data_IF_615013438900
#
_entry.id   IF_615013438900
#
_cell.length_a   1.000
_cell.length_b   1.000
_cell.length_c   1.000
_cell.angle_alpha   90.00
_cell.angle_beta   90.00
_cell.angle_gamma   90.00
#
_symmetry.space_group_name_H-M   'P 1'
#
loop_
_entity.id
_entity.type
_entity.pdbx_description
1 polymer ?
#
# COMPACT_ATOMS: atom_id res chain seq x y z
N UNK A 1 -13.70 13.44 18.01
CA UNK A 1 -14.45 12.42 18.09
C UNK A 1 -14.46 11.94 16.30
N UNK A 2 -13.51 10.78 16.93
CA UNK A 2 -13.23 10.24 15.33
C UNK A 2 -14.18 9.66 15.09
N UNK A 3 -14.75 9.98 13.84
CA UNK A 3 -16.31 9.43 13.03
C UNK A 3 -16.41 7.82 13.08
N UNK A 4 -17.21 6.98 13.58
CA UNK A 4 -16.95 5.71 13.42
C UNK A 4 -16.96 5.47 12.11
N UNK A 5 -16.23 4.20 11.86
CA UNK A 5 -15.89 3.71 10.15
C UNK A 5 -17.43 2.90 10.42
N UNK A 6 -18.08 3.29 9.66
CA UNK A 6 -19.34 2.41 9.07
C UNK A 6 -19.50 1.57 7.82
N UNK A 7 -20.14 0.62 7.29
CA UNK A 7 -20.40 -0.18 6.36
C UNK A 7 -18.79 -0.20 5.25
N UNK A 8 -19.37 -1.37 4.45
CA UNK A 8 -17.97 -1.69 4.00
C UNK A 8 -17.44 -2.77 4.21
N UNK A 9 -18.44 -3.56 5.32
CA UNK A 9 -17.63 -4.99 5.64
C UNK A 9 -17.47 -6.22 4.77
N UNK A 10 -18.16 -5.82 3.26
CA UNK A 10 -18.22 -6.71 2.29
C UNK A 10 -16.44 -6.39 1.55
N UNK A 11 -15.97 -5.24 1.34
CA UNK A 11 -14.66 -5.13 0.50
C UNK A 11 -13.70 -4.96 1.72
N UNK A 12 -14.13 -4.79 3.21
CA UNK A 12 -13.16 -5.41 4.10
C UNK A 12 -12.56 -6.93 3.74
N UNK A 13 -13.66 -7.58 3.92
CA UNK A 13 -13.83 -8.99 3.95
C UNK A 13 -13.26 -9.56 2.83
N UNK A 14 -13.39 -8.75 1.38
CA UNK A 14 -12.88 -9.42 0.07
C UNK A 14 -11.05 -9.13 0.46
N UNK A 15 -10.45 -7.62 0.91
CA UNK A 15 -9.15 -7.19 0.89
C UNK A 15 -8.50 -8.31 1.98
N UNK A 16 -9.45 -9.15 2.85
CA UNK A 16 -8.58 -9.48 3.84
C UNK A 16 -8.38 -11.19 3.68
N UNK A 17 -9.14 -11.40 2.67
CA UNK A 17 -9.28 -12.61 2.11
C UNK A 17 -8.15 -13.05 0.79
N UNK A 18 -7.92 -11.36 0.35
CA UNK A 18 -7.06 -11.55 -0.59
C UNK A 18 -5.63 -11.29 0.10
N UNK A 19 -4.97 -10.95 0.98
CA UNK A 19 -3.92 -10.76 1.98
C UNK A 19 -4.10 -12.19 2.26
N UNK A 20 -4.82 -13.13 3.27
CA UNK A 20 -4.63 -14.20 3.70
C UNK A 20 -4.45 -15.77 2.85
N UNK A 21 -4.29 -15.49 1.28
CA UNK A 21 -3.71 -16.17 0.26
C UNK A 21 -2.41 -16.40 -0.17
N UNK A 22 -1.39 -15.74 0.49
CA UNK A 22 -0.39 -15.80 0.67
C UNK A 22 0.30 -15.47 -0.27
N UNK A 23 -0.44 -14.76 -1.75
CA UNK A 23 -0.20 -14.48 -2.90
C UNK A 23 -0.23 -13.40 -3.30
N UNK A 24 1.06 -12.60 -4.59
CA UNK A 24 0.63 -11.39 -4.71
C UNK A 24 -0.83 -11.15 -5.47
N UNK A 25 -1.04 -9.84 -5.01
CA UNK A 25 -2.66 -9.71 -6.00
C UNK A 25 -1.99 -8.03 -6.21
N UNK A 26 -3.06 -7.66 -7.04
CA UNK A 26 -3.07 -6.18 -7.69
C UNK A 26 -4.68 -5.83 -7.57
N UNK A 27 -4.89 -5.19 -6.81
CA UNK A 27 -6.51 -4.15 -6.62
C UNK A 27 -6.44 -3.33 -7.04
N UNK A 28 -7.38 -2.92 -8.13
CA UNK A 28 -7.95 -1.59 -8.26
C UNK A 28 -8.96 -1.52 -7.88
N UNK A 29 -9.16 -0.19 -6.97
CA UNK A 29 -10.14 0.14 -5.97
C UNK A 29 -10.96 1.62 -6.80
N UNK A 30 -11.86 1.19 -7.56
CA UNK A 30 -12.72 3.05 -7.82
C UNK A 30 -14.01 3.27 -7.81
N UNK A 31 -14.51 4.03 -8.32
CA UNK A 31 -15.49 4.92 -7.58
C UNK A 31 -16.19 6.39 -7.13
N UNK A 32 -17.00 6.91 -7.27
CA UNK A 32 -17.15 8.18 -7.19
C UNK A 32 -15.89 8.98 -6.22
N UNK A 33 -15.89 10.49 -6.30
CA UNK A 33 -15.17 11.13 -5.53
C UNK A 33 -15.94 11.33 -4.06
N UNK A 34 -14.91 11.30 -3.27
CA UNK A 34 -15.68 11.37 -1.72
C UNK A 34 -16.77 10.04 -1.24
N UNK A 35 -16.62 8.35 -1.78
CA UNK A 35 -17.41 7.91 -1.83
C UNK A 35 -16.32 6.83 -0.35
N UNK A 36 -15.69 7.52 0.21
CA UNK A 36 -14.92 6.97 1.22
C UNK A 36 -13.80 5.84 0.87
N UNK A 37 -13.39 5.33 -0.51
CA UNK A 37 -12.53 4.75 -0.38
C UNK A 37 -10.74 5.05 0.12
N UNK A 38 -10.72 5.78 0.20
CA UNK A 38 -9.04 6.23 1.31
C UNK A 38 -9.35 5.77 2.38
N UNK A 39 -10.10 5.89 3.14
CA UNK A 39 -10.55 5.30 4.37
C UNK A 39 -10.86 4.11 4.52
N UNK A 40 -11.48 3.18 3.62
CA UNK A 40 -11.10 2.02 3.05
C UNK A 40 -9.84 1.41 3.29
N UNK A 41 -9.10 1.55 2.47
CA UNK A 41 -7.42 1.42 2.88
C UNK A 41 -6.68 1.69 4.19
N UNK A 42 -7.50 3.01 4.91
CA UNK A 42 -6.38 2.89 6.14
C UNK A 42 -7.26 1.91 6.57
N UNK A 43 -8.44 1.59 6.83
CA UNK A 43 -9.28 1.03 7.88
C UNK A 43 -8.69 -0.62 7.56
N UNK A 44 -8.63 -1.20 6.22
CA UNK A 44 -8.11 -2.19 6.17
C UNK A 44 -6.45 -3.00 6.14
N UNK A 45 -5.59 -1.37 6.51
CA UNK A 45 -4.00 -1.74 6.95
C UNK A 45 -4.18 -1.53 8.24
N UNK A 46 -4.77 -0.94 9.04
CA UNK A 46 -5.04 -1.00 10.52
C UNK A 46 -4.69 -2.65 11.30
N UNK A 47 -3.38 -2.18 11.93
CA UNK A 47 -3.01 -3.73 12.86
C UNK A 47 -2.22 -4.11 11.82
N UNK A 48 -1.94 -3.84 10.35
CA UNK A 48 -1.25 -4.87 9.56
C UNK A 48 -0.04 -4.37 8.96
N UNK A 49 0.71 -4.84 9.12
CA UNK A 49 2.45 -4.69 8.46
C UNK A 49 2.11 -3.90 7.17
N UNK A 50 1.68 -2.77 6.77
CA UNK A 50 1.49 -2.19 5.03
C UNK A 50 2.15 -0.65 5.07
N UNK A 51 2.20 -0.17 3.75
CA UNK A 51 2.35 1.08 3.45
C UNK A 51 1.45 1.67 2.81
N UNK A 52 0.64 2.91 3.33
CA UNK A 52 -0.20 3.77 2.88
C UNK A 52 0.88 5.41 2.13
N UNK A 53 0.74 5.02 0.75
CA UNK A 53 1.31 6.36 0.00
C UNK A 53 0.51 7.56 -0.37
N UNK A 54 0.50 8.39 -0.24
CA UNK A 54 -0.45 8.96 -1.20
C UNK A 54 0.34 9.98 -2.46
N UNK A 55 0.15 9.87 -3.12
CA UNK A 55 0.63 10.34 -4.73
C UNK A 55 0.09 11.63 -5.16
N UNK A 56 0.80 12.34 -4.78
CA UNK A 56 0.79 13.89 -5.22
C UNK A 56 0.89 14.36 -6.77
N UNK A 57 -0.27 15.12 -7.33
CA UNK A 57 0.46 15.47 -8.67
C UNK A 57 1.69 16.16 -8.81
N UNK A 58 3.00 15.48 -8.76
CA UNK A 58 4.59 16.18 -8.98
C UNK A 58 5.22 14.91 -10.09
N UNK A 59 6.26 15.54 -9.97
CA UNK A 59 7.54 14.78 -11.11
C UNK A 59 7.87 13.51 -10.20
N UNK A 60 7.95 12.30 -10.81
CA UNK A 60 8.13 11.43 -10.99
C UNK A 60 9.77 10.86 -9.94
N UNK A 61 10.31 11.79 -9.85
CA UNK A 61 11.52 11.99 -9.15
C UNK A 61 11.16 12.41 -7.90
N UNK A 62 10.17 13.40 -7.41
CA UNK A 62 9.90 13.46 -6.42
C UNK A 62 9.18 12.68 -5.96
N UNK A 63 8.19 11.81 -6.42
CA UNK A 63 7.34 10.85 -6.22
C UNK A 63 8.14 9.87 -5.38
N UNK A 64 9.29 9.34 -6.82
CA UNK A 64 10.20 8.54 -5.82
C UNK A 64 10.79 8.95 -4.30
N UNK A 65 11.36 10.10 -4.34
CA UNK A 65 12.09 10.75 -3.56
C UNK A 65 11.59 10.13 -2.44
N UNK A 66 10.15 10.80 -2.13
CA UNK A 66 9.29 10.53 -1.16
C UNK A 66 9.02 9.45 -0.65
N UNK A 67 8.17 8.16 -1.79
CA UNK A 67 8.13 7.14 -1.75
C UNK A 67 9.53 6.61 -0.75
N UNK A 68 10.68 6.41 -1.19
CA UNK A 68 11.48 6.05 -0.75
C UNK A 68 12.10 6.34 0.66
N UNK A 69 11.81 7.75 1.14
CA UNK A 69 11.89 7.70 2.19
C UNK A 69 11.04 7.55 3.30
N UNK A 70 9.76 7.17 2.80
CA UNK A 70 8.59 6.29 3.92
C UNK A 70 8.96 4.80 3.81
N UNK A 71 9.28 4.53 2.83
CA UNK A 71 9.81 3.24 2.90
C UNK A 71 10.95 2.71 3.81
N UNK A 72 11.82 3.57 3.23
CA UNK A 72 13.05 3.66 4.58
C UNK A 72 12.30 4.33 5.69
N UNK A 73 11.30 4.89 6.51
CA UNK A 73 10.74 4.90 7.85
C UNK A 73 10.27 3.66 8.23
N UNK A 74 9.59 3.15 7.29
CA UNK A 74 8.65 1.87 7.60
C UNK A 74 8.89 0.86 7.36
N UNK A 75 10.11 0.67 7.02
CA UNK A 75 10.59 -1.15 6.98
C UNK A 75 12.53 -1.21 6.97
N UNK A 76 13.20 -0.09 6.62
CA UNK A 76 14.72 -0.15 6.37
C UNK A 76 15.36 1.04 5.85
N UNK A 77 16.22 1.04 7.18
CA UNK A 77 17.41 2.32 6.98
C UNK A 77 18.37 2.62 5.87
N UNK A 78 18.64 3.87 5.19
CA UNK A 78 19.90 3.75 4.44
C UNK A 78 19.70 2.86 3.29
N UNK A 79 18.22 2.98 2.25
CA UNK A 79 18.78 2.88 1.01
C UNK A 79 17.33 3.70 0.22
N UNK A 80 17.54 3.52 -1.19
CA UNK A 80 16.66 4.75 -2.24
C UNK A 80 16.21 3.83 -3.55
N UNK A 81 15.28 4.28 -4.02
CA UNK A 81 15.11 3.70 -5.12
C UNK A 81 15.24 5.22 -6.19
N UNK A 82 16.01 4.29 -7.13
CA UNK A 82 16.69 5.27 -8.25
C UNK A 82 15.23 5.59 -9.39
N UNK A 83 14.60 4.62 -9.27
CA UNK A 83 13.28 4.28 -10.37
C UNK A 83 12.27 3.36 -10.05
N UNK A 84 11.36 3.48 -10.91
CA UNK A 84 10.12 2.17 -10.89
C UNK A 84 10.56 0.71 -10.90
N UNK A 85 11.13 0.74 -11.74
CA UNK A 85 12.21 -0.79 -11.86
C UNK A 85 12.57 -1.28 -10.67
N UNK A 86 13.35 -0.50 -10.18
CA UNK A 86 14.37 -0.86 -8.53
C UNK A 86 13.31 -0.84 -7.35
N UNK A 87 12.03 -0.41 -7.26
CA UNK A 87 10.76 -0.84 -6.54
C UNK A 87 10.48 -2.36 -7.15
N UNK A 88 9.71 -2.52 -8.33
CA UNK A 88 9.94 -3.73 -8.97
C UNK A 88 10.70 -4.84 -8.32
N UNK A 89 11.90 -4.71 -8.72
CA UNK A 89 13.13 -6.07 -8.42
C UNK A 89 13.23 -6.05 -6.83
N UNK A 90 12.70 -4.94 -5.97
CA UNK A 90 12.58 -5.00 -4.69
C UNK A 90 11.37 -6.03 -4.12
N UNK A 91 10.02 -5.57 -4.67
CA UNK A 91 9.12 -6.26 -4.23
C UNK A 91 9.38 -7.51 -4.80
N UNK A 92 9.36 -8.09 -6.07
CA UNK A 92 10.09 -9.88 -6.55
C UNK A 92 10.40 -10.60 -5.23
N UNK A 93 12.14 -9.62 -5.48
CA UNK A 93 12.89 -10.57 -4.35
C UNK A 93 11.92 -10.83 -2.85
N UNK A 94 11.77 -9.86 -2.41
CA UNK A 94 10.52 -9.83 -1.46
C UNK A 94 9.57 -11.10 -1.64
N UNK A 95 9.01 -11.52 -2.29
CA UNK A 95 8.09 -12.50 -2.72
C UNK A 95 8.65 -13.72 -2.58
N UNK A 96 9.68 -13.46 -3.14
CA UNK A 96 10.72 -14.87 -3.01
C UNK A 96 10.90 -15.29 -2.04
N UNK A 97 11.46 -14.40 -1.09
CA UNK A 97 12.40 -14.77 0.20
C UNK A 97 10.75 -15.41 1.32
N UNK A 98 9.90 -15.13 1.13
CA UNK A 98 8.60 -15.69 2.18
C UNK A 98 7.99 -16.76 1.13
N UNK A 99 8.71 -17.26 0.25
CA UNK A 99 7.98 -18.35 -0.52
C UNK A 99 8.92 -19.86 -0.48
N UNK A 100 9.55 -19.44 0.49
CA UNK A 100 10.58 -20.74 0.90
C UNK A 100 10.29 -20.72 2.14
#
# INVERSE_FOLDING_TARGET
>A
MIPQFVDRDSELEALNRLLDKKSAALVLLYGRRRVGKTRLVQEFLRGKRGLYFYVPNAEEKTILTEFSRVVEHEFFEGFRFMDFASIMEYLVKRLQTHLG
#
